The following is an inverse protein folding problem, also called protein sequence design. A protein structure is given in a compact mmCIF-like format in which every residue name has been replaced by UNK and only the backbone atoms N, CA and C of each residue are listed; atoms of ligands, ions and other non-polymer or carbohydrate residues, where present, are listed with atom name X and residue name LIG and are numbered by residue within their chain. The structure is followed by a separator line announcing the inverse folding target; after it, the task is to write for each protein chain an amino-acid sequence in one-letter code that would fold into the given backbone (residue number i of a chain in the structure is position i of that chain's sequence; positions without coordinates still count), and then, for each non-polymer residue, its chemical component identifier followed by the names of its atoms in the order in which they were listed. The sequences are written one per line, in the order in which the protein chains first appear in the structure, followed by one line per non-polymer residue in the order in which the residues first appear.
data_IF_989010306524
#
_entry.id   IF_989010306524
#
_cell.length_a   1.000
_cell.length_b   1.000
_cell.length_c   1.000
_cell.angle_alpha   90.00
_cell.angle_beta   90.00
_cell.angle_gamma   90.00
#
_symmetry.space_group_name_H-M   'P 1'
#
loop_
_entity.id
_entity.type
_entity.pdbx_description
1 polymer ?
#
# COMPACT_ATOMS: atom_id res chain seq x y z
N UNK A 1 -12.79 20.59 4.51
CA UNK A 1 -11.91 19.25 3.78
C UNK A 1 -12.21 18.88 2.25
N UNK A 2 -13.27 19.39 1.63
CA UNK A 2 -13.07 18.90 0.06
C UNK A 2 -12.85 20.05 -0.76
N UNK A 3 -12.32 21.38 0.13
CA UNK A 3 -12.01 22.38 -1.03
C UNK A 3 -10.59 22.45 -1.49
N UNK A 4 -9.43 21.50 -0.44
CA UNK A 4 -8.45 21.60 -0.90
C UNK A 4 -7.71 20.53 -1.34
N UNK A 5 -8.50 19.39 -2.21
CA UNK A 5 -8.64 18.31 -2.99
C UNK A 5 -9.08 18.86 -4.50
N UNK A 6 -10.02 19.64 -4.68
CA UNK A 6 -10.75 19.81 -5.76
C UNK A 6 -9.50 20.80 -7.05
N UNK A 7 -8.35 21.20 -6.40
CA UNK A 7 -7.47 21.72 -7.87
C UNK A 7 -6.47 21.14 -8.07
N UNK A 8 -6.43 19.93 -7.15
CA UNK A 8 -5.27 18.94 -7.88
C UNK A 8 -5.25 17.80 -8.03
N UNK A 9 -5.52 17.58 -9.54
CA UNK A 9 -6.07 15.91 -9.93
C UNK A 9 -4.41 14.97 -9.89
N UNK A 10 -3.86 15.61 -9.73
CA UNK A 10 -2.39 14.83 -9.44
C UNK A 10 -2.35 14.25 -7.85
N UNK A 11 -2.69 14.86 -7.00
CA UNK A 11 -2.71 14.75 -5.44
C UNK A 11 -2.61 12.84 -5.13
N UNK A 12 -4.29 12.69 -6.01
CA UNK A 12 -4.64 11.57 -5.89
C UNK A 12 -3.84 10.09 -6.39
N UNK A 13 -2.93 10.33 -7.20
CA UNK A 13 -2.03 9.53 -7.59
C UNK A 13 -0.80 9.48 -6.47
N UNK A 14 -0.93 10.71 -5.78
CA UNK A 14 0.46 10.65 -5.21
C UNK A 14 -0.26 9.75 -3.99
N UNK A 15 -1.05 10.11 -3.26
CA UNK A 15 -1.66 9.73 -2.40
C UNK A 15 -2.17 7.84 -2.04
N UNK A 16 -2.25 7.56 -3.30
CA UNK A 16 -2.81 6.19 -3.84
C UNK A 16 -1.30 5.18 -4.33
N UNK A 17 -0.41 6.18 -5.09
CA UNK A 17 1.00 4.81 -5.74
C UNK A 17 2.23 5.24 -5.08
N UNK A 18 2.21 6.40 -4.45
CA UNK A 18 3.21 6.54 -3.34
C UNK A 18 3.56 5.40 -2.23
N UNK A 19 2.43 5.11 -1.55
CA UNK A 19 2.56 4.13 -0.83
C UNK A 19 3.25 2.62 -1.42
N UNK A 20 2.43 2.52 -2.52
CA UNK A 20 2.54 1.29 -2.80
C UNK A 20 3.92 0.81 -3.71
N UNK A 21 4.65 2.05 -4.37
CA UNK A 21 6.00 2.26 -4.37
C UNK A 21 6.89 2.11 -3.48
N UNK A 22 6.91 2.73 -2.12
CA UNK A 22 7.50 2.61 -1.08
C UNK A 22 7.74 1.29 -0.09
N UNK A 23 6.27 0.65 -0.31
CA UNK A 23 5.96 -0.21 0.33
C UNK A 23 6.35 -1.84 -0.61
N UNK A 24 6.54 -1.43 -2.23
CA UNK A 24 7.27 -2.41 -2.73
C UNK A 24 9.28 -2.38 -2.51
N UNK A 25 9.86 -1.03 -2.86
CA UNK A 25 10.99 -0.81 -2.40
C UNK A 25 11.54 -1.51 -1.17
N UNK A 26 10.63 -1.26 0.14
CA UNK A 26 10.73 -2.12 1.41
C UNK A 26 11.25 -3.37 0.94
N UNK A 27 10.71 -4.14 0.33
CA UNK A 27 11.11 -6.07 0.27
C UNK A 27 12.09 -5.49 -0.93
N UNK A 28 12.76 -4.73 -1.88
CA UNK A 28 13.93 -4.32 -2.33
C UNK A 28 14.71 -4.53 -1.33
N UNK A 29 14.57 -3.10 -1.07
CA UNK A 29 15.81 -2.78 0.49
C UNK A 29 16.38 -4.14 1.43
N UNK A 30 15.25 -4.96 1.54
CA UNK A 30 15.63 -6.05 2.94
C UNK A 30 15.79 -6.91 2.48
N UNK A 31 15.91 -7.14 1.26
CA UNK A 31 16.75 -8.31 0.20
C UNK A 31 17.98 -7.61 0.22
N UNK A 32 18.23 -6.36 0.02
CA UNK A 32 19.45 -6.01 0.17
C UNK A 32 20.33 -5.77 1.26
N UNK A 33 19.41 -5.92 2.54
CA UNK A 33 20.48 -6.11 3.57
C UNK A 33 20.70 -7.42 4.09
N UNK A 34 19.85 -8.47 3.31
CA UNK A 34 20.03 -9.97 3.43
C UNK A 34 21.26 -10.19 2.79
N UNK A 35 21.69 -9.55 1.43
CA UNK A 35 22.40 -10.22 0.43
C UNK A 35 23.59 -9.79 0.52
N UNK A 36 23.84 -8.07 1.36
CA UNK A 36 24.76 -7.08 0.68
C UNK A 36 25.71 -6.92 2.61
N UNK A 37 25.94 -8.03 3.26
CA UNK A 37 26.19 -8.19 4.25
C UNK A 37 27.08 -6.39 4.78
N UNK A 38 28.03 -6.43 3.89
CA UNK A 38 28.57 -5.07 4.51
C UNK A 38 28.04 -3.47 4.51
N UNK A 39 26.76 -3.85 3.65
CA UNK A 39 25.74 -2.68 3.78
C UNK A 39 24.75 -2.98 4.25
N UNK A 40 24.73 -4.30 5.54
CA UNK A 40 23.13 -4.40 6.40
C UNK A 40 22.64 -3.38 6.45
N UNK A 41 23.42 -2.42 7.27
CA UNK A 41 22.89 -1.66 8.25
C UNK A 41 22.57 -0.66 7.71
N UNK A 42 22.96 0.32 6.07
CA UNK A 42 21.98 1.16 5.26
C UNK A 42 20.99 0.61 5.07
N UNK A 43 20.82 -0.22 4.68
CA UNK A 43 19.53 -1.68 4.12
C UNK A 43 18.35 -1.18 5.32
N UNK A 44 18.70 -1.63 6.14
CA UNK A 44 17.73 -2.26 7.53
C UNK A 44 17.34 -0.93 7.69
N UNK A 45 17.95 0.49 7.84
CA UNK A 45 17.75 1.32 8.23
C UNK A 45 16.89 2.35 6.96
N UNK A 46 16.91 2.48 5.67
CA UNK A 46 16.17 2.30 4.36
C UNK A 46 14.59 1.45 4.62
N UNK A 47 15.18 0.53 4.52
CA UNK A 47 13.62 -0.80 4.68
C UNK A 47 13.02 -0.13 5.96
N UNK A 48 13.52 0.01 7.09
CA UNK A 48 12.27 1.35 7.77
C UNK A 48 11.52 2.17 8.06
N UNK A 49 12.75 2.87 7.59
CA UNK A 49 11.65 4.15 6.50
C UNK A 49 10.93 4.29 5.33
N UNK A 50 10.94 3.18 4.54
CA UNK A 50 10.38 3.03 3.88
C UNK A 50 8.96 2.26 3.97
N UNK A 51 8.69 1.35 4.75
CA UNK A 51 7.92 0.43 5.82
C UNK A 51 6.99 1.65 6.59
N UNK A 52 7.47 2.99 7.32
CA UNK A 52 6.87 3.69 8.00
C UNK A 52 6.53 4.91 6.97
N UNK A 53 6.92 5.44 5.92
CA UNK A 53 6.00 6.43 5.27
C UNK A 53 5.19 5.50 3.96
N UNK A 54 5.69 4.26 3.96
CA UNK A 54 4.41 3.49 2.93
C UNK A 54 2.96 3.10 3.93
N UNK A 55 3.35 3.24 5.00
CA UNK A 55 2.01 2.55 5.79
C UNK A 55 1.54 4.23 6.48
N UNK A 56 1.95 5.05 6.70
CA UNK A 56 1.24 6.16 6.69
C UNK A 56 0.53 6.56 6.05
N UNK A 57 1.19 6.80 4.38
CA UNK A 57 1.14 6.85 3.46
C UNK A 57 -0.99 6.35 3.06
N UNK A 58 -0.33 4.73 2.96
CA UNK A 58 -1.82 3.70 3.19
C UNK A 58 -2.71 4.41 3.85
N UNK A 59 -2.41 4.13 4.87
CA UNK A 59 -3.83 4.80 6.30
C UNK A 59 -4.31 6.09 5.48
N UNK A 60 -3.50 7.10 5.48
CA UNK A 60 -3.86 8.38 4.43
C UNK A 60 -4.93 7.88 3.24
N UNK A 61 -4.27 7.23 2.41
CA UNK A 61 -5.19 6.52 1.36
C UNK A 61 -6.36 6.37 1.58
N UNK A 62 -6.63 4.92 2.16
CA UNK A 62 -7.66 4.14 2.82
C UNK A 62 -8.80 5.41 3.37
N UNK A 63 -8.40 6.33 4.28
CA UNK A 63 -9.12 7.52 5.38
C UNK A 63 -9.59 8.34 3.94
N UNK A 64 -8.56 8.83 2.89
CA UNK A 64 -9.73 9.37 2.37
C UNK A 64 -10.37 9.09 1.45
N UNK A 65 -10.62 7.37 0.81
CA UNK A 65 -11.32 6.80 -0.28
C UNK A 65 -12.92 6.80 0.20
N UNK A 66 -13.36 7.11 -1.39
CA UNK A 66 -14.72 7.57 -0.53
C UNK A 66 -15.23 5.98 -1.15
N UNK A 67 -16.16 5.96 -0.83
CA UNK A 67 -17.47 4.75 -1.22
C UNK A 67 -17.98 4.96 -2.31
N UNK A 68 -18.36 3.63 -3.17
CA UNK A 68 -19.21 3.47 -4.34
C UNK A 68 -20.72 3.94 -4.35
N UNK A 69 -21.34 4.91 -5.29
CA UNK A 69 -22.80 5.02 -5.40
C UNK A 69 -23.70 3.54 -4.95
N UNK A 70 -24.60 3.43 -4.38
CA UNK A 70 -25.26 2.51 -3.74
C UNK A 70 -26.31 2.39 -5.47
N UNK A 71 -26.12 3.30 -6.04
CA UNK A 71 -26.61 2.90 -7.88
C UNK A 71 -25.79 2.13 -8.80
N UNK A 72 -24.59 2.07 -8.34
CA UNK A 72 -23.56 1.54 -8.97
C UNK A 72 -23.72 -0.23 -9.21
N UNK A 73 -23.39 -0.84 -10.49
CA UNK A 73 -23.31 -2.11 -10.94
C UNK A 73 -23.21 -3.06 -10.09
N UNK A 74 -23.69 -4.09 -9.69
CA UNK A 74 -23.48 -5.38 -8.93
C UNK A 74 -21.85 -5.69 -9.77
N UNK A 75 -21.37 -5.73 -10.70
CA UNK A 75 -19.78 -6.40 -10.98
C UNK A 75 -19.49 -5.31 -9.89
N UNK A 76 -19.43 -3.96 -10.31
CA UNK A 76 -18.39 -2.83 -9.95
C UNK A 76 -18.18 -2.73 -8.37
N UNK A 77 -19.67 -3.03 -7.77
CA UNK A 77 -19.64 -3.52 -6.43
C UNK A 77 -19.10 -4.48 -5.88
N UNK A 78 -18.83 -5.37 -6.37
CA UNK A 78 -17.80 -6.79 -6.15
C UNK A 78 -16.40 -6.49 -6.43
N UNK A 79 -16.59 -6.08 -7.16
CA UNK A 79 -14.34 -5.69 -7.61
C UNK A 79 -14.31 -4.57 -6.25
N UNK A 80 -14.99 -3.15 -6.26
CA UNK A 80 -15.00 -2.64 -5.10
C UNK A 80 -14.76 -3.10 -3.67
N UNK A 81 -15.28 -4.05 -3.26
CA UNK A 81 -15.20 -4.98 -2.13
C UNK A 81 -14.02 -5.65 -1.67
N UNK A 82 -13.97 -6.19 -2.77
CA UNK A 82 -12.15 -6.90 -3.00
C UNK A 82 -10.96 -5.75 -2.92
N UNK A 83 -11.02 -4.74 -3.66
CA UNK A 83 -9.92 -3.85 -3.86
C UNK A 83 -10.11 -3.50 -2.47
N UNK A 84 -11.15 -3.18 -1.56
CA UNK A 84 -11.03 -2.17 -0.20
C UNK A 84 -10.97 -3.29 0.64
N UNK A 85 -11.04 -4.63 0.59
CA UNK A 85 -10.63 -5.73 1.77
C UNK A 85 -9.09 -6.22 1.21
N UNK A 86 -8.61 -6.37 0.05
CA UNK A 86 -7.50 -6.16 0.37
C UNK A 86 -6.39 -4.98 0.42
N UNK A 87 -6.43 -3.58 0.26
CA UNK A 87 -6.58 -2.56 0.97
C UNK A 87 -6.32 -2.92 2.62
N UNK A 88 -7.27 -3.19 3.17
CA UNK A 88 -7.27 -3.19 4.03
C UNK A 88 -6.10 -3.96 5.09
N UNK A 89 -6.00 -5.36 4.29
CA UNK A 89 -5.17 -6.35 4.34
C UNK A 89 -3.67 -5.95 4.10
N UNK A 90 -3.65 -5.48 3.20
CA UNK A 90 -2.11 -4.46 3.18
C UNK A 90 -1.85 -3.65 3.81
N UNK A 91 -2.04 -2.64 4.55
CA UNK A 91 -2.57 -1.88 5.09
C UNK A 91 -1.43 -2.70 7.09
N UNK A 92 -2.35 -3.62 7.11
CA UNK A 92 -2.49 -4.49 8.15
C UNK A 92 -1.13 -5.22 8.51
N UNK A 93 -0.78 -5.86 7.16
CA UNK A 93 0.89 -6.55 7.20
C UNK A 93 1.69 -5.61 6.98
N UNK A 94 1.52 -4.08 6.41
CA UNK A 94 2.64 -2.99 6.12
C UNK A 94 2.60 -2.53 7.82
N UNK A 95 1.77 -2.51 8.46
CA UNK A 95 1.68 -1.90 10.00
C UNK A 95 2.36 -2.52 10.95
N UNK A 96 1.85 -4.20 10.53
CA UNK A 96 2.79 -4.96 11.46
C UNK A 96 4.04 -5.55 11.54
N UNK A 97 4.61 -5.35 9.60
CA UNK A 97 5.84 -5.41 9.15
C UNK A 97 6.78 -4.47 9.64
N UNK A 98 6.04 -2.77 9.76
CA UNK A 98 6.69 -1.64 10.22
C UNK A 98 7.43 -2.32 11.72
N UNK A 99 5.99 -2.64 12.35
CA UNK A 99 6.06 -2.71 14.00
C UNK A 99 7.72 -3.70 14.53
N UNK A 100 7.47 -4.98 13.70
CA UNK A 100 8.36 -5.66 13.80
C UNK A 100 9.83 -5.63 13.36
N UNK A 101 9.72 -4.73 12.32
CA UNK A 101 11.36 -4.11 12.23
C UNK A 101 11.58 -2.97 13.14
N UNK A 102 10.95 -2.34 13.15
CA UNK A 102 10.98 -1.24 14.37
C UNK A 102 12.05 -1.82 15.84
N UNK A 103 11.21 -3.05 15.82
CA UNK A 103 11.64 -3.66 17.40
C UNK A 103 12.91 -4.50 16.72
N UNK A 104 12.77 -5.06 15.54
CA UNK A 104 14.17 -5.32 15.18
C UNK A 104 15.35 -4.68 14.87
N UNK A 105 14.97 -3.52 14.89
CA UNK A 105 15.92 -2.52 14.76
C UNK A 105 16.47 -2.07 15.94
N UNK A 106 15.93 -2.03 17.35
CA UNK A 106 16.50 -1.98 18.91
C UNK A 106 17.37 -3.05 19.50
N UNK A 107 16.95 -4.54 19.23
CA UNK A 107 17.40 -5.51 19.22
C UNK A 107 18.37 -6.49 18.30
N UNK A 108 19.50 -7.21 18.66
CA UNK A 108 19.95 -7.62 17.48
C UNK A 108 19.36 -8.57 16.65
N UNK A 109 18.64 -8.68 15.66
CA UNK A 109 17.48 -9.41 14.84
C UNK A 109 18.07 -10.55 15.14
N UNK A 110 17.56 -11.51 14.99
CA UNK A 110 17.83 -13.05 14.73
C UNK A 110 17.70 -13.47 13.42
N UNK A 111 18.01 -14.13 12.41
CA UNK A 111 17.74 -14.67 11.12
C UNK A 111 16.13 -15.37 11.04
N UNK A 112 15.76 -15.50 11.56
CA UNK A 112 14.69 -16.04 11.84
C UNK A 112 13.45 -14.76 11.92
N UNK A 113 13.57 -13.49 12.64
CA UNK A 113 13.03 -12.53 12.77
C UNK A 113 12.91 -12.04 11.18
N UNK A 114 14.45 -12.07 10.26
CA UNK A 114 14.47 -11.26 9.13
C UNK A 114 13.94 -12.22 7.64
N UNK A 115 13.22 -13.60 8.11
CA UNK A 115 12.75 -14.50 7.25
C UNK A 115 11.55 -14.01 7.30
N UNK A 116 10.70 -14.10 8.45
CA UNK A 116 9.54 -13.84 8.79
C UNK A 116 9.37 -12.25 8.29
N UNK A 117 10.39 -11.80 8.53
CA UNK A 117 10.00 -10.08 7.48
C UNK A 117 10.08 -10.03 5.66
N UNK A 118 10.40 -10.73 5.68
CA UNK A 118 11.05 -11.37 4.38
C UNK A 118 9.49 -11.94 3.49
N UNK A 119 8.77 -12.75 4.28
CA UNK A 119 7.71 -13.69 4.37
C UNK A 119 6.60 -12.37 4.20
N UNK A 120 6.33 -11.15 5.49
CA UNK A 120 5.49 -10.57 5.30
C UNK A 120 5.79 -9.57 3.77
N UNK A 121 7.05 -9.25 4.01
CA UNK A 121 6.97 -8.25 2.61
C UNK A 121 6.49 -9.00 1.27
N UNK A 122 6.18 -10.02 1.15
CA UNK A 122 6.21 -10.53 -0.02
C UNK A 122 4.92 -11.12 -0.27
N UNK A 123 3.99 -11.33 1.13
CA UNK A 123 2.69 -10.99 0.94
C UNK A 123 1.98 -9.84 0.71
N UNK A 124 2.92 -8.75 1.83
CA UNK A 124 2.39 -7.78 1.41
C UNK A 124 2.42 -6.76 -0.14
N UNK A 125 3.61 -7.48 -1.01
CA UNK A 125 3.82 -7.08 -2.25
C UNK A 125 2.47 -7.69 -3.00
N UNK A 126 2.39 -9.07 -3.22
CA UNK A 126 0.88 -9.66 -3.09
C UNK A 126 -0.30 -8.87 -3.12
N UNK A 127 -0.43 -8.68 -2.09
CA UNK A 127 -1.98 -7.94 -1.72
C UNK A 127 -1.91 -6.38 -1.91
N UNK A 128 -1.07 -5.96 -2.36
CA UNK A 128 -0.37 -4.83 -3.05
C UNK A 128 -1.12 -4.72 -4.29
N UNK A 129 -0.10 -5.57 -4.97
CA UNK A 129 -0.42 -6.14 -6.57
C UNK A 129 -2.19 -6.39 -6.86
N UNK A 130 -3.09 -7.36 -5.94
CA UNK A 130 -4.43 -7.21 -5.86
C UNK A 130 -5.66 -6.41 -5.39
N UNK A 131 -4.45 -5.48 -4.97
CA UNK A 131 -5.74 -4.39 -4.61
C UNK A 131 -5.18 -3.24 -6.11
N UNK A 132 -3.88 -3.16 -6.48
CA UNK A 132 -3.92 -2.03 -7.48
C UNK A 132 -4.35 -2.57 -8.86
N UNK A 133 -4.58 -4.08 -9.20
CA UNK A 133 -4.95 -4.54 -9.85
C UNK A 133 -6.75 -4.42 -9.98
N UNK A 134 -7.69 -4.33 -9.22
CA UNK A 134 -8.95 -4.15 -9.05
C UNK A 134 -9.20 -3.21 -8.73
N UNK A 135 -8.66 -1.80 -8.16
CA UNK A 135 -8.68 -0.27 -8.61
C UNK A 135 -8.31 -0.05 -10.18
N UNK A 136 -7.22 -0.24 -10.91
CA UNK A 136 -7.48 -0.31 -12.08
C UNK A 136 -8.48 -0.53 -13.37
N UNK A 137 -9.11 -2.00 -12.42
CA UNK A 137 -10.66 -2.34 -13.17
C UNK A 137 -11.42 -1.73 -12.56
N UNK A 138 -11.72 -1.14 -11.86
CA UNK A 138 -13.02 0.17 -11.37
C UNK A 138 -13.01 1.13 -11.86
N UNK A 139 -11.62 1.64 -12.23
CA UNK A 139 -11.38 2.65 -13.04
C UNK A 139 -11.70 2.71 -14.31
N UNK A 140 -10.78 1.53 -15.72
CA UNK A 140 -10.94 1.32 -16.87
C UNK A 140 -12.69 0.49 -17.42
N UNK A 141 -12.84 0.13 -16.62
CA UNK A 141 -13.99 -1.31 -17.01
C UNK A 141 -15.14 -0.32 -16.41
N UNK A 142 -15.58 -0.31 -15.30
CA UNK A 142 -16.58 0.55 -15.06
C UNK A 142 -17.05 1.90 -14.64
N UNK A 143 -15.49 2.70 -15.14
CA UNK A 143 -15.55 4.51 -14.77
C UNK A 143 -15.64 4.26 -13.48
N UNK A 144 -15.03 3.50 -12.72
CA UNK A 144 -15.61 4.30 -10.74
C UNK A 144 -13.91 4.75 -10.63
N UNK A 145 -14.23 6.23 -10.62
CA UNK A 145 -13.28 7.04 -10.04
C UNK A 145 -12.53 6.64 -8.71
N UNK A 146 -11.81 7.00 -8.20
CA UNK A 146 -11.44 7.47 -6.96
C UNK A 146 -12.50 7.98 -5.90
N UNK A 147 -13.02 8.79 -6.34
CA UNK A 147 -13.66 9.61 -5.88
C UNK A 147 -15.42 9.01 -5.48
N UNK A 148 -15.41 7.55 -6.30
CA UNK A 148 -16.79 7.33 -5.84
C UNK A 148 -18.11 7.64 -6.77
N UNK A 149 -17.79 8.70 -7.29
CA UNK A 149 -18.12 9.08 -8.30
C UNK A 149 -18.49 8.35 -9.56
N UNK A 150 -19.36 7.51 -9.99
CA UNK A 150 -19.61 6.96 -11.02
C UNK A 150 -19.82 7.97 -12.10
N UNK A 151 -18.97 9.16 -12.57
CA UNK A 151 -19.27 9.95 -13.47
C UNK A 151 -17.83 10.36 -14.23
N UNK A 152 -17.26 9.15 -14.85
CA UNK A 152 -15.95 9.71 -15.93
C UNK A 152 -16.19 9.62 -17.46
N UNK A 153 -17.94 9.80 -17.56
CA UNK A 153 -18.18 9.77 -19.24
C UNK A 153 -19.37 10.98 -19.29
N UNK A 154 -18.67 12.18 -19.97
CA UNK A 154 -19.24 12.45 -20.98
C UNK A 154 -17.71 13.38 -21.88
#
# INVERSE_FOLDING_TARGET
MKSLFEGLPSLHPLLVHFPIVLLLMALISHMGALLLKKHRRPFTVLTFGLLLLGTLGALAAIQTATHISGDADEKAFAVFEIHQRFAWISFWIASSTTVLHFVGLRKDTSAWINYLILILLISLSVTLFITGHHGARLVYQYGVGPMGNGILMN
#
